data_IF_473965325752
#
_entry.id   IF_473965325752
#
_cell.length_a   1.000
_cell.length_b   1.000
_cell.length_c   1.000
_cell.angle_alpha   90.00
_cell.angle_beta   90.00
_cell.angle_gamma   90.00
#
_symmetry.space_group_name_H-M   'P 1'
#
loop_
_entity.id
_entity.type
_entity.pdbx_description
1 polymer ?
#
# COMPACT_ATOMS: atom_id res chain seq x y z
N UNK A 1 10.54 -12.35 -28.24
CA UNK A 1 11.02 -11.21 -27.33
C UNK A 1 10.42 -9.49 -27.40
N UNK A 2 9.84 -8.88 -27.24
CA UNK A 2 9.69 -7.87 -27.23
C UNK A 2 11.02 -6.80 -27.97
N UNK A 3 11.10 -6.29 -28.98
CA UNK A 3 12.13 -5.11 -29.08
C UNK A 3 11.75 -3.83 -28.84
N UNK A 4 12.38 -3.17 -27.80
CA UNK A 4 12.10 -1.99 -27.74
C UNK A 4 13.14 -0.83 -28.06
N UNK A 5 12.62 -0.12 -28.08
CA UNK A 5 13.44 1.29 -29.02
C UNK A 5 14.41 1.32 -27.81
N UNK A 6 15.54 1.82 -29.03
CA UNK A 6 16.35 2.30 -28.06
C UNK A 6 16.14 4.02 -27.88
N UNK A 7 16.25 4.17 -26.30
CA UNK A 7 15.95 5.89 -25.69
C UNK A 7 16.68 5.60 -24.58
N UNK A 8 16.57 7.04 -23.94
CA UNK A 8 16.97 7.33 -22.62
C UNK A 8 15.79 7.91 -22.16
N UNK A 9 15.90 7.06 -20.49
CA UNK A 9 15.20 7.25 -19.35
C UNK A 9 14.84 9.15 -19.47
N UNK A 10 13.70 9.35 -19.11
CA UNK A 10 13.06 10.66 -19.07
C UNK A 10 13.65 11.22 -17.63
N UNK A 11 13.69 10.25 -16.67
CA UNK A 11 13.78 10.58 -14.88
C UNK A 11 15.54 9.89 -15.25
N UNK A 12 16.35 10.37 -14.38
CA UNK A 12 17.68 9.70 -13.85
C UNK A 12 17.78 9.40 -12.76
N UNK A 13 16.69 7.90 -12.77
CA UNK A 13 16.43 6.86 -11.93
C UNK A 13 17.68 5.79 -12.36
N UNK A 14 18.71 5.60 -11.58
CA UNK A 14 19.85 5.03 -12.40
C UNK A 14 19.00 3.40 -12.01
N UNK A 15 19.48 2.22 -13.22
CA UNK A 15 19.65 0.90 -13.35
C UNK A 15 20.47 0.35 -14.03
N UNK A 16 20.06 -1.16 -13.07
CA UNK A 16 21.54 -2.10 -13.42
C UNK A 16 20.81 -3.02 -14.95
N UNK A 17 21.69 -3.39 -16.19
CA UNK A 17 20.76 -3.82 -17.21
C UNK A 17 22.50 -4.37 -18.09
N UNK A 18 21.82 -5.98 -17.80
CA UNK A 18 23.00 -6.56 -18.39
C UNK A 18 23.02 -6.88 -20.27
N UNK A 19 21.82 -6.56 -20.76
CA UNK A 19 21.57 -5.90 -22.23
C UNK A 19 21.52 -4.91 -22.33
N UNK A 20 21.27 -4.58 -24.29
CA UNK A 20 20.53 -3.61 -24.75
C UNK A 20 18.94 -3.34 -24.59
N UNK A 21 18.81 -4.39 -25.14
CA UNK A 21 17.09 -4.96 -24.88
C UNK A 21 16.84 -4.67 -23.33
N UNK A 22 17.38 -5.28 -22.40
CA UNK A 22 17.22 -4.89 -20.96
C UNK A 22 17.35 -3.25 -20.51
N UNK A 23 18.19 -2.49 -20.94
CA UNK A 23 18.15 -0.98 -20.79
C UNK A 23 16.99 0.14 -21.27
N UNK A 24 16.57 -0.59 -22.57
CA UNK A 24 15.53 -0.36 -23.49
C UNK A 24 14.22 -0.36 -23.04
N UNK A 25 14.22 -1.92 -22.22
CA UNK A 25 13.14 -1.65 -21.42
C UNK A 25 12.87 -1.16 -20.14
N UNK A 26 14.34 -0.94 -19.43
CA UNK A 26 14.04 0.23 -18.46
C UNK A 26 13.29 1.18 -18.98
N UNK A 27 13.99 1.94 -19.78
CA UNK A 27 13.50 3.15 -20.45
C UNK A 27 12.21 3.22 -21.17
N UNK A 28 11.91 2.15 -21.64
CA UNK A 28 9.88 2.16 -21.90
C UNK A 28 9.11 2.44 -20.99
N UNK A 29 9.79 1.40 -19.29
CA UNK A 29 8.78 1.45 -18.27
C UNK A 29 8.75 3.20 -17.69
N UNK A 30 10.06 3.63 -17.81
CA UNK A 30 10.46 4.92 -16.55
C UNK A 30 9.86 6.32 -17.55
N UNK A 31 10.26 6.16 -19.37
CA UNK A 31 9.63 7.22 -19.69
C UNK A 31 7.66 7.19 -19.91
N UNK A 32 7.31 5.70 -20.08
CA UNK A 32 5.71 5.64 -20.37
C UNK A 32 4.95 6.21 -19.23
N UNK A 33 5.85 5.89 -17.88
CA UNK A 33 5.50 6.61 -16.59
C UNK A 33 5.83 7.88 -16.27
N UNK A 34 6.75 8.44 -16.50
CA UNK A 34 7.04 9.98 -16.72
C UNK A 34 6.35 10.76 -17.71
N UNK A 35 5.78 10.01 -18.80
CA UNK A 35 4.94 11.16 -19.65
C UNK A 35 3.64 10.89 -19.79
N UNK A 36 3.18 10.34 -18.76
CA UNK A 36 1.22 9.68 -19.19
C UNK A 36 1.07 9.62 -17.38
N UNK A 37 1.92 9.81 -16.35
CA UNK A 37 1.02 10.04 -15.16
C UNK A 37 2.43 10.81 -14.66
N UNK A 38 1.27 11.93 -14.48
CA UNK A 38 2.02 13.02 -12.81
C UNK A 38 2.30 12.05 -11.65
N UNK A 39 1.32 11.27 -11.26
CA UNK A 39 1.39 10.75 -9.69
C UNK A 39 2.63 9.58 -10.02
N UNK A 40 2.86 8.68 -10.80
CA UNK A 40 4.04 7.94 -10.90
C UNK A 40 5.64 8.86 -11.48
N UNK A 41 5.36 9.74 -12.02
CA UNK A 41 6.73 10.43 -12.06
C UNK A 41 7.25 10.87 -11.01
N UNK A 42 6.00 11.19 -10.32
CA UNK A 42 6.74 12.30 -8.72
C UNK A 42 7.37 10.87 -8.13
N UNK A 43 6.55 9.98 -8.26
CA UNK A 43 7.23 8.45 -7.00
C UNK A 43 8.68 8.37 -7.86
N UNK A 44 9.03 8.50 -8.99
CA UNK A 44 10.54 7.88 -10.11
C UNK A 44 10.78 9.25 -9.58
N UNK A 45 10.71 10.26 -9.71
CA UNK A 45 11.56 11.02 -9.19
C UNK A 45 12.20 11.78 -7.87
N UNK A 46 11.27 10.90 -6.69
CA UNK A 46 11.78 11.02 -5.12
C UNK A 46 12.44 9.76 -4.58
N UNK A 47 12.40 8.19 -5.94
CA UNK A 47 13.42 7.25 -5.38
C UNK A 47 14.52 7.97 -6.19
N UNK A 48 14.54 8.17 -7.13
CA UNK A 48 16.18 8.93 -7.99
C UNK A 48 16.60 9.93 -6.80
N UNK A 49 16.08 10.87 -6.17
CA UNK A 49 16.87 11.67 -5.37
C UNK A 49 16.86 11.24 -3.69
N UNK A 50 16.32 9.63 -3.52
CA UNK A 50 16.91 9.34 -2.64
C UNK A 50 17.75 8.17 -2.47
N UNK A 51 18.28 8.39 -3.96
CA UNK A 51 19.68 7.59 -4.54
C UNK A 51 19.10 6.17 -4.78
N UNK A 52 18.16 5.67 -4.98
CA UNK A 52 17.54 4.61 -5.41
C UNK A 52 18.22 4.19 -6.82
N UNK A 53 18.19 2.56 -7.14
CA UNK A 53 18.56 2.18 -8.48
C UNK A 53 17.34 1.21 -8.70
N UNK A 54 17.16 1.09 -10.20
CA UNK A 54 16.44 0.05 -10.45
C UNK A 54 17.23 -1.45 -11.27
N UNK A 55 16.57 -2.56 -10.72
CA UNK A 55 17.30 -3.98 -11.01
C UNK A 55 16.56 -4.62 -11.27
N UNK A 56 16.59 -5.60 -12.42
CA UNK A 56 15.84 -6.69 -13.01
C UNK A 56 16.25 -8.04 -12.45
N UNK A 57 15.62 -9.05 -11.67
CA UNK A 57 15.89 -10.51 -11.84
C UNK A 57 14.64 -11.34 -11.68
N UNK A 58 15.20 -12.77 -11.75
CA UNK A 58 13.97 -13.48 -11.93
C UNK A 58 13.41 -13.70 -10.81
N UNK A 59 12.43 -13.89 -10.68
CA UNK A 59 11.80 -13.79 -9.13
C UNK A 59 10.36 -14.79 -9.45
N UNK A 60 9.77 -15.70 -8.82
CA UNK A 60 8.86 -16.23 -8.20
C UNK A 60 8.18 -15.64 -7.00
N UNK A 61 6.66 -15.60 -7.34
CA UNK A 61 5.65 -15.11 -6.01
C UNK A 61 5.41 -13.72 -6.10
N UNK A 62 6.85 -12.91 -6.92
CA UNK A 62 6.60 -11.25 -6.11
C UNK A 62 7.03 -10.82 -7.93
N UNK A 63 6.11 -9.68 -8.13
CA UNK A 63 6.84 -8.98 -9.22
C UNK A 63 7.86 -7.61 -8.77
N UNK A 64 7.99 -7.27 -7.71
CA UNK A 64 8.59 -6.11 -7.19
C UNK A 64 9.09 -6.63 -5.73
N UNK A 65 10.23 -5.78 -5.35
CA UNK A 65 10.38 -5.45 -3.84
C UNK A 65 11.13 -4.28 -3.88
N UNK A 66 11.50 -3.38 -2.57
CA UNK A 66 12.05 -2.01 -2.01
C UNK A 66 13.17 -3.11 -1.53
N UNK A 67 14.08 -3.05 -1.31
CA UNK A 67 15.71 -3.44 -0.77
C UNK A 67 16.55 -2.22 -0.16
N UNK A 68 16.01 -1.58 1.35
CA UNK A 68 16.32 -0.13 1.75
C UNK A 68 18.16 -0.53 2.27
N UNK A 69 18.68 -1.33 2.17
CA UNK A 69 20.14 -1.52 2.38
C UNK A 69 21.19 -1.60 1.18
N UNK A 70 20.84 -2.32 -0.05
CA UNK A 70 20.85 -1.61 -1.36
C UNK A 70 20.71 -0.66 -2.07
N UNK A 71 19.76 -0.11 -1.44
CA UNK A 71 19.22 1.24 -2.30
C UNK A 71 18.31 0.93 -3.39
N UNK A 72 17.84 -0.45 -3.49
CA UNK A 72 17.61 -1.30 -4.75
C UNK A 72 15.62 -1.41 -5.05
N UNK A 73 15.20 -0.90 -5.97
CA UNK A 73 14.18 -1.54 -5.87
C UNK A 73 13.84 -2.35 -7.15
N UNK A 74 13.86 -3.38 -6.85
CA UNK A 74 13.74 -4.95 -8.12
C UNK A 74 12.67 -4.94 -8.54
N UNK A 75 12.54 -5.60 -10.03
CA UNK A 75 11.74 -5.76 -10.84
C UNK A 75 11.47 -7.21 -11.19
N UNK A 76 10.83 -7.95 -11.59
CA UNK A 76 10.50 -9.49 -11.85
C UNK A 76 10.85 -9.86 -13.45
N UNK A 77 11.95 -10.23 -13.88
CA UNK A 77 11.96 -10.22 -15.40
C UNK A 77 10.63 -11.38 -16.02
N UNK A 78 10.26 -11.70 -15.16
CA UNK A 78 9.08 -13.03 -15.25
C UNK A 78 7.62 -12.31 -15.87
N UNK A 79 6.98 -11.40 -15.29
CA UNK A 79 5.75 -9.87 -15.68
C UNK A 79 6.20 -9.92 -17.33
N UNK A 80 5.19 -9.23 -18.13
CA UNK A 80 4.79 -7.89 -18.90
C UNK A 80 5.20 -7.00 -18.16
N UNK A 81 5.49 -5.99 -19.02
CA UNK A 81 5.27 -4.15 -19.03
C UNK A 81 4.26 -3.61 -18.46
N UNK A 82 3.00 -4.21 -18.54
CA UNK A 82 1.67 -3.63 -18.45
C UNK A 82 1.51 -3.76 -16.65
N UNK A 83 2.01 -5.22 -16.37
CA UNK A 83 1.97 -5.47 -14.67
C UNK A 83 3.08 -4.57 -14.09
N UNK A 84 4.37 -4.05 -14.97
CA UNK A 84 5.80 -4.06 -14.07
C UNK A 84 5.28 -2.26 -14.08
N UNK A 85 4.76 -1.87 -15.21
CA UNK A 85 3.88 0.03 -14.92
C UNK A 85 3.59 0.37 -13.49
N UNK A 86 2.79 -0.45 -12.80
CA UNK A 86 2.39 -0.61 -11.67
C UNK A 86 3.02 -0.97 -10.85
N UNK A 87 3.58 -2.11 -11.21
CA UNK A 87 4.34 -2.22 -9.35
C UNK A 87 5.97 -1.20 -9.63
N UNK A 88 6.32 -1.00 -10.52
CA UNK A 88 7.80 -0.17 -10.62
C UNK A 88 6.75 1.11 -9.94
N UNK A 89 5.87 2.18 -10.25
CA UNK A 89 5.01 2.97 -8.87
C UNK A 89 4.90 2.51 -7.58
N UNK A 90 4.13 0.93 -7.64
CA UNK A 90 3.77 0.96 -6.15
C UNK A 90 5.15 0.98 -4.97
N UNK A 91 6.75 0.38 -5.42
CA UNK A 91 7.82 -0.32 -4.66
C UNK A 91 8.27 1.21 -5.12
N UNK A 92 8.34 2.21 -6.06
CA UNK A 92 8.93 3.95 -5.78
C UNK A 92 8.14 4.14 -4.57
N UNK A 93 7.14 4.07 -4.48
CA UNK A 93 6.05 4.49 -3.52
C UNK A 93 6.41 4.08 -1.75
N UNK A 94 7.30 2.76 -1.75
CA UNK A 94 7.62 2.36 -0.25
C UNK A 94 9.08 3.35 -0.28
N UNK A 95 9.32 3.65 -1.35
CA UNK A 95 10.80 4.62 -1.06
C UNK A 95 10.33 6.07 -0.43
N UNK A 96 9.71 6.12 -0.87
CA UNK A 96 8.48 7.43 -0.55
C UNK A 96 8.09 7.66 0.44
N UNK A 97 7.59 6.48 1.01
CA UNK A 97 7.41 6.22 2.24
C UNK A 97 7.85 6.64 3.18
N UNK A 98 9.35 5.59 3.24
CA UNK A 98 10.61 6.06 3.86
C UNK A 98 11.08 7.01 4.16
N UNK A 99 11.33 8.17 3.08
CA UNK A 99 11.87 9.19 3.03
C UNK A 99 10.83 10.27 4.16
N UNK A 100 9.66 9.78 4.52
CA UNK A 100 8.63 10.51 4.97
C UNK A 100 8.73 9.84 6.28
N UNK A 101 9.71 9.18 7.09
CA UNK A 101 9.87 8.89 8.22
C UNK A 101 8.77 7.66 8.54
N UNK A 102 8.18 6.71 7.29
CA UNK A 102 7.76 5.34 7.82
C UNK A 102 8.60 5.04 8.41
N UNK A 103 8.75 3.85 9.71
CA UNK A 103 9.67 3.42 10.08
C UNK A 103 9.93 2.05 9.83
N UNK A 104 11.43 1.76 9.57
CA UNK A 104 11.92 0.89 9.02
C UNK A 104 11.71 -0.81 9.53
N UNK A 105 11.31 -0.28 10.84
CA UNK A 105 10.73 -1.72 11.96
C UNK A 105 9.84 -1.36 12.89
N UNK A 106 8.95 -2.08 13.10
CA UNK A 106 7.73 -2.54 13.52
C UNK A 106 8.15 -2.57 14.92
N UNK A 107 8.70 -3.21 15.43
CA UNK A 107 9.05 -3.49 17.05
C UNK A 107 8.58 -2.70 17.85
N UNK A 108 9.26 -1.65 17.88
CA UNK A 108 8.34 -0.60 18.90
C UNK A 108 6.74 -0.32 18.80
N UNK A 109 6.51 -0.58 17.82
CA UNK A 109 4.99 -0.45 17.41
C UNK A 109 4.22 -1.75 18.78
N UNK A 110 2.68 -0.94 19.18
CA UNK A 110 1.74 -1.92 19.59
C UNK A 110 1.47 -2.85 18.12
N UNK A 111 0.79 -3.88 18.96
CA UNK A 111 0.56 -5.06 17.71
C UNK A 111 -0.76 -4.23 17.06
N UNK A 112 -1.78 -3.73 17.56
CA UNK A 112 -2.68 -3.03 17.41
C UNK A 112 -2.31 -1.85 15.63
N UNK A 113 -1.37 -0.96 15.99
CA UNK A 113 -1.20 -0.09 15.48
C UNK A 113 -0.02 -0.39 14.45
N UNK A 114 0.90 -1.73 14.71
CA UNK A 114 1.42 -2.27 13.69
C UNK A 114 -0.03 -2.89 12.45
N UNK A 115 -0.77 -3.24 12.84
CA UNK A 115 -1.78 -4.08 11.93
C UNK A 115 -2.09 -2.78 10.90
N UNK A 116 -2.67 -1.52 11.80
CA UNK A 116 -2.84 -0.28 10.84
C UNK A 116 -1.58 0.27 9.51
N UNK A 117 -0.88 0.24 10.63
CA UNK A 117 0.41 0.68 9.47
C UNK A 117 0.88 0.28 8.73
N UNK A 118 1.16 -1.15 8.79
CA UNK A 118 1.87 -2.46 7.72
C UNK A 118 0.19 -2.23 6.59
N UNK A 119 -0.79 -2.39 6.85
CA UNK A 119 -2.27 -2.20 5.58
C UNK A 119 -2.08 -0.96 5.41
N UNK A 120 -1.89 -0.04 5.77
CA UNK A 120 -2.08 1.66 4.97
C UNK A 120 -0.94 1.79 4.33
N UNK A 121 0.18 1.31 4.83
CA UNK A 121 1.50 1.54 3.82
C UNK A 121 1.50 0.89 2.78
N UNK A 122 0.86 -0.82 2.50
CA UNK A 122 -0.01 -1.15 1.32
C UNK A 122 -1.22 -0.42 0.64
N UNK A 123 -1.83 -0.19 1.52
CA UNK A 123 -3.38 -0.14 0.40
C UNK A 123 -2.44 1.53 0.28
N UNK A 124 -2.14 2.55 0.61
CA UNK A 124 -1.57 3.52 0.06
C UNK A 124 -0.43 3.00 -1.61
N UNK A 125 0.02 2.25 -1.22
CA UNK A 125 1.23 2.04 -2.62
C UNK A 125 0.75 1.46 -3.75
N UNK A 126 -0.17 0.44 -3.35
CA UNK A 126 -1.51 0.11 -4.28
C UNK A 126 -2.42 1.17 -4.75
N UNK A 127 -2.61 2.00 -4.02
CA UNK A 127 -3.04 3.66 -4.55
C UNK A 127 -2.56 4.36 -5.28
N UNK A 128 -0.99 4.37 -4.97
CA UNK A 128 -0.80 5.32 -6.59
C UNK A 128 -0.01 4.23 -7.29
N UNK A 129 -0.09 3.03 -7.37
CA UNK A 129 0.04 2.20 -8.27
C UNK A 129 -1.15 2.06 -9.19
N UNK A 130 -2.61 2.15 -8.72
CA UNK A 130 -3.62 2.22 -9.45
C UNK A 130 -3.38 3.68 -10.03
N UNK A 131 -3.37 5.09 -9.34
CA UNK A 131 -3.21 6.20 -10.13
C UNK A 131 -2.84 6.15 -11.45
N UNK A 132 -1.68 5.55 -11.01
CA UNK A 132 -0.18 5.48 -12.36
C UNK A 132 -1.15 4.75 -13.32
N UNK A 133 -1.48 3.77 -13.12
CA UNK A 133 -2.40 3.19 -14.39
C UNK A 133 -3.41 3.50 -14.69
N UNK A 134 -4.30 3.93 -14.39
CA UNK A 134 -5.18 5.05 -14.54
C UNK A 134 -4.96 6.17 -15.62
N UNK A 135 -3.97 6.93 -14.86
CA UNK A 135 -3.08 8.07 -15.34
C UNK A 135 -2.35 7.67 -17.04
N UNK A 136 -1.71 6.69 -17.02
CA UNK A 136 -1.40 5.88 -18.60
C UNK A 136 -2.67 5.43 -19.65
N UNK A 137 -3.72 4.96 -18.75
CA UNK A 137 -4.96 4.91 -19.57
C UNK A 137 -5.44 5.87 -19.86
N UNK A 138 -5.65 7.38 -19.68
CA UNK A 138 -6.38 8.27 -19.68
C UNK A 138 -5.15 9.36 -20.47
N UNK A 139 -4.39 10.03 -20.54
CA UNK A 139 -3.41 10.51 -20.76
C UNK A 139 -2.72 9.92 -22.22
N UNK A 140 -2.72 8.09 -22.33
CA UNK A 140 -1.85 7.81 -23.75
C UNK A 140 -3.11 6.70 -24.38
N UNK A 141 -4.07 6.18 -23.85
CA UNK A 141 -5.11 5.67 -24.31
C UNK A 141 -4.15 3.63 -24.04
N UNK A 142 -3.22 3.93 -23.85
CA UNK A 142 -2.51 2.78 -23.34
C UNK A 142 -4.04 2.30 -21.91
N UNK A 143 -4.19 0.94 -22.39
CA UNK A 143 -5.60 0.87 -21.20
C UNK A 143 -4.60 -0.55 -20.55
N UNK A 144 -3.35 -1.07 -20.85
CA UNK A 144 -2.58 -2.33 -20.53
C UNK A 144 -2.45 -2.44 -19.23
N UNK A 145 -2.03 -1.45 -18.46
CA UNK A 145 -1.57 -1.22 -17.29
C UNK A 145 -2.39 -1.49 -16.05
N UNK A 146 -3.79 -0.98 -16.93
CA UNK A 146 -5.28 -0.83 -15.98
C UNK A 146 -5.95 -2.30 -16.11
N UNK A 147 -5.93 -3.02 -16.64
CA UNK A 147 -6.31 -4.40 -17.20
C UNK A 147 -5.18 -5.40 -16.72
N UNK A 148 -4.24 -4.86 -16.56
CA UNK A 148 -3.24 -5.83 -15.97
C UNK A 148 -3.85 -5.99 -14.07
N UNK A 149 -3.91 -4.62 -14.10
CA UNK A 149 -4.36 -4.61 -12.24
C UNK A 149 -5.64 -4.40 -11.97
N UNK A 150 -6.77 -4.79 -13.24
CA UNK A 150 -7.99 -5.06 -12.60
C UNK A 150 -8.20 -6.89 -12.88
N UNK A 151 -7.30 -7.26 -13.09
CA UNK A 151 -7.57 -8.82 -13.23
C UNK A 151 -6.08 -9.00 -11.91
N UNK A 152 -5.24 -8.41 -11.59
CA UNK A 152 -4.66 -8.64 -10.31
C UNK A 152 -5.41 -8.57 -8.93
N UNK A 153 -6.01 -7.45 -8.79
CA UNK A 153 -6.64 -6.39 -7.85
C UNK A 153 -7.97 -5.63 -8.14
N UNK A 154 -9.30 -6.51 -8.56
CA UNK A 154 -10.24 -6.08 -9.05
C UNK A 154 -10.82 -4.93 -7.92
N UNK A 155 -11.13 -5.29 -6.77
CA UNK A 155 -11.35 -4.35 -5.87
C UNK A 155 -10.84 -2.81 -5.63
N UNK A 156 -9.76 -3.13 -5.92
CA UNK A 156 -8.99 -1.57 -5.79
C UNK A 156 -9.52 -0.65 -7.22
N UNK A 157 -9.32 -1.41 -8.62
CA UNK A 157 -9.93 -0.43 -9.58
C UNK A 157 -11.13 -0.11 -9.53
N UNK A 158 -12.01 -1.27 -8.84
CA UNK A 158 -13.33 -1.20 -8.94
C UNK A 158 -13.61 0.49 -7.44
N UNK A 159 -13.11 0.17 -6.60
CA UNK A 159 -13.29 1.39 -5.82
C UNK A 159 -12.63 2.74 -6.58
N UNK A 160 -12.07 2.71 -7.49
CA UNK A 160 -11.25 3.88 -7.93
C UNK A 160 -12.06 4.22 -8.92
N UNK A 161 -12.63 3.35 -10.03
CA UNK A 161 -13.44 3.61 -10.77
C UNK A 161 -14.99 4.18 -10.20
N UNK A 162 -15.47 4.11 -9.30
CA UNK A 162 -16.94 4.44 -8.51
C UNK A 162 -16.64 5.60 -8.08
N UNK A 163 -15.63 5.74 -7.79
CA UNK A 163 -15.56 7.36 -7.06
C UNK A 163 -14.81 8.55 -8.14
N UNK A 164 -14.35 7.81 -9.68
CA UNK A 164 -14.61 8.91 -10.82
C UNK A 164 -15.64 9.65 -11.22
N UNK A 165 -15.49 10.59 -11.69
CA UNK A 165 -16.61 11.38 -12.09
C UNK A 165 -17.11 11.73 -12.87
N UNK A 166 -16.17 11.82 -13.98
CA UNK A 166 -16.15 11.82 -15.81
C UNK A 166 -14.85 11.07 -16.24
N UNK A 167 -13.65 12.26 -17.01
CA UNK A 167 -12.52 11.49 -17.59
C UNK A 167 -11.54 12.31 -17.14
N UNK A 168 -11.38 11.98 -16.09
CA UNK A 168 -10.19 12.27 -14.62
C UNK A 168 -8.78 12.18 -15.43
N UNK A 169 -8.10 13.13 -16.06
CA UNK A 169 -6.79 12.64 -16.36
C UNK A 169 -5.84 12.26 -15.44
N UNK A 170 -6.03 12.87 -14.19
CA UNK A 170 -4.88 13.10 -12.95
C UNK A 170 -6.38 12.25 -11.64
N UNK A 171 -6.01 11.16 -11.10
CA UNK A 171 -6.22 10.60 -10.29
C UNK A 171 -6.75 11.18 -9.06
N UNK A 172 -8.09 11.57 -8.93
CA UNK A 172 -8.21 12.16 -7.03
C UNK A 172 -7.91 11.92 -6.00
N UNK A 173 -8.24 12.89 -5.09
CA UNK A 173 -8.32 12.35 -3.83
C UNK A 173 -9.58 11.25 -3.38
N UNK A 174 -10.94 11.22 -4.09
CA UNK A 174 -11.83 10.51 -3.72
C UNK A 174 -11.02 9.35 -4.15
N UNK A 175 -11.03 8.87 -5.68
CA UNK A 175 -10.35 8.27 -6.64
C UNK A 175 -9.50 7.05 -5.48
N UNK A 176 -7.96 7.48 -5.00
CA UNK A 176 -7.33 7.42 -4.33
C UNK A 176 -7.95 6.64 -2.87
N UNK A 177 -8.64 7.05 -2.49
CA UNK A 177 -9.36 6.87 -1.54
C UNK A 177 -10.44 5.30 -1.90
N UNK A 178 -10.92 5.56 -2.64
CA UNK A 178 -11.56 3.95 -3.40
C UNK A 178 -10.89 3.06 -3.74
N UNK A 179 -9.53 3.77 -4.37
CA UNK A 179 -8.32 2.00 -4.60
C UNK A 179 -8.26 1.96 -3.24
N UNK A 180 -8.10 2.79 -1.93
CA UNK A 180 -7.25 2.04 -0.83
C UNK A 180 -8.20 1.47 -0.06
N UNK A 181 -9.43 1.92 -0.09
CA UNK A 181 -10.84 1.11 0.31
C UNK A 181 -11.28 -0.51 -0.54
N UNK A 182 -10.59 -0.20 -1.57
CA UNK A 182 -10.49 -1.96 -2.22
C UNK A 182 -9.34 -2.56 -1.90
N UNK A 183 -8.27 -1.82 -1.46
CA UNK A 183 -7.62 -3.01 -0.87
C UNK A 183 -7.95 -4.06 0.68
N UNK A 184 -8.30 -3.23 1.34
CA UNK A 184 -8.98 -3.64 2.58
C UNK A 184 -10.16 -4.82 2.37
N UNK A 185 -10.90 -4.60 1.10
CA UNK A 185 -11.75 -5.57 0.36
C UNK A 185 -10.99 -7.00 0.00
N UNK A 186 -9.42 -6.70 0.18
CA UNK A 186 -8.72 -8.25 -0.37
C UNK A 186 -7.98 -9.13 0.63
N UNK A 187 -8.77 -9.75 1.18
CA UNK A 187 -8.52 -11.01 2.67
C UNK A 187 -7.31 -11.23 2.03
N UNK A 188 -7.24 -12.23 0.64
CA UNK A 188 -5.88 -13.20 0.35
C UNK A 188 -4.78 -12.20 0.82
N UNK A 189 -4.51 -10.95 0.00
CA UNK A 189 -3.57 -10.88 0.39
C UNK A 189 -3.25 -9.69 1.71
N UNK A 190 -4.19 -9.60 2.28
CA UNK A 190 -4.29 -8.81 3.84
C UNK A 190 -3.94 -10.46 4.71
N UNK A 191 -4.41 -11.37 4.58
CA UNK A 191 -3.39 -12.68 5.11
C UNK A 191 -1.91 -12.56 5.01
N UNK A 192 -1.72 -12.43 3.56
CA UNK A 192 0.10 -12.58 3.13
C UNK A 192 0.45 -11.50 4.72
N UNK A 193 0.36 -10.46 4.18
CA UNK A 193 1.05 -9.42 5.01
C UNK A 193 0.69 -9.27 6.50
N UNK A 194 -0.50 -10.04 7.04
CA UNK A 194 -0.82 -10.47 8.22
C UNK A 194 0.35 -11.56 8.92
N UNK A 195 0.35 -12.08 8.29
CA UNK A 195 1.37 -12.97 8.34
C UNK A 195 2.87 -13.35 8.56
N UNK A 196 3.42 -12.22 7.59
CA UNK A 196 4.67 -11.70 7.63
C UNK A 196 5.08 -10.98 8.56
N UNK A 197 4.22 -9.98 8.66
CA UNK A 197 4.50 -8.87 9.16
C UNK A 197 3.75 -9.11 10.95
N UNK A 198 2.71 -9.28 10.68
CA UNK A 198 2.34 -9.31 12.39
C UNK A 198 2.82 -10.92 13.09
N UNK A 199 2.54 -11.94 12.20
CA UNK A 199 2.94 -13.05 13.17
C UNK A 199 4.52 -13.22 13.20
N UNK A 200 4.88 -13.45 11.93
CA UNK A 200 6.48 -12.98 11.95
C UNK A 200 7.72 -11.98 12.86
N UNK A 201 7.51 -10.98 12.06
CA UNK A 201 8.14 -9.69 12.45
C UNK A 201 7.56 -9.32 13.58
N UNK A 202 6.45 -9.43 14.42
CA UNK A 202 6.09 -8.76 15.42
C UNK A 202 5.92 -9.74 16.59
N UNK A 203 5.45 -10.32 16.41
CA UNK A 203 5.12 -11.74 17.42
C UNK A 203 6.04 -12.22 17.66
N UNK A 204 6.36 -13.35 16.69
CA UNK A 204 7.45 -14.45 17.00
C UNK A 204 8.70 -13.97 17.43
N UNK A 205 8.84 -12.53 16.44
CA UNK A 205 11.28 -11.80 17.38
C UNK A 205 10.48 -11.14 18.37
N UNK A 206 9.56 -10.86 18.89
CA UNK A 206 9.32 -10.36 20.24
C UNK A 206 9.28 -11.86 21.12
N UNK A 207 9.45 -12.83 20.86
CA UNK A 207 9.77 -13.62 21.92
C UNK A 207 11.09 -14.21 22.53
N UNK A 208 11.99 -13.89 21.68
CA UNK A 208 13.51 -14.65 22.06
C UNK A 208 14.07 -13.01 21.43
N UNK A 209 15.92 -13.38 21.94
CA UNK A 209 16.95 -12.71 21.31
C UNK A 209 16.84 -13.02 19.95
N UNK A 210 17.35 -11.84 19.50
CA UNK A 210 18.26 -12.25 17.72
C UNK A 210 18.73 -10.88 17.41
N UNK A 211 19.63 -11.29 16.67
CA UNK A 211 21.18 -10.63 16.45
C UNK A 211 20.53 -8.99 16.61
N UNK A 212 19.40 -8.59 15.95
CA UNK A 212 19.26 -6.94 16.46
C UNK A 212 18.30 -6.45 17.05
N UNK A 213 17.18 -7.53 18.03
CA UNK A 213 16.34 -7.20 18.76
C UNK A 213 16.29 -8.16 20.21
N UNK A 214 16.34 -7.19 20.88
CA UNK A 214 15.79 -8.70 22.14
C UNK A 214 14.26 -8.16 22.32
N UNK A 215 13.90 -9.05 22.76
CA UNK A 215 12.20 -9.27 23.33
C UNK A 215 12.04 -7.55 24.33
N UNK A 216 12.95 -7.04 24.97
CA UNK A 216 12.58 -5.74 25.81
C UNK A 216 12.67 -4.78 24.83
N UNK A 217 13.06 -4.58 23.35
CA UNK A 217 12.77 -3.84 22.42
C UNK A 217 11.48 -3.26 22.13
N UNK A 218 10.43 -5.04 22.24
CA UNK A 218 8.86 -4.63 21.85
C UNK A 218 8.37 -3.37 22.45
N UNK A 219 6.97 -3.45 21.85
CA UNK A 219 5.64 -2.45 22.04
C UNK A 219 6.20 -1.37 22.93
N UNK A 220 6.88 -0.88 22.69
CA UNK A 220 7.53 0.54 23.49
C UNK A 220 6.63 2.11 23.18
N UNK A 221 5.87 1.99 22.14
CA UNK A 221 5.13 3.48 22.11
C UNK A 221 3.66 2.72 21.05
N UNK A 222 2.96 4.03 20.64
CA UNK A 222 1.74 4.09 19.96
C UNK A 222 1.93 4.66 18.59
N UNK A 223 0.95 4.51 18.03
CA UNK A 223 1.03 5.92 16.23
C UNK A 223 -0.21 5.57 16.28
N UNK A 224 -0.88 6.78 16.05
CA UNK A 224 -2.19 7.25 16.08
C UNK A 224 -2.11 7.12 13.91
N UNK A 225 -3.53 6.45 13.94
CA UNK A 225 -4.37 6.55 12.49
C UNK A 225 -3.72 8.19 11.35
N UNK A 226 -3.69 9.23 12.48
CA UNK A 226 -3.85 10.63 12.74
C UNK A 226 -2.49 10.72 11.72
N UNK A 227 -1.81 10.68 12.65
CA UNK A 227 -0.22 10.43 12.36
C UNK A 227 0.41 9.56 11.23
N UNK A 228 -0.49 8.12 10.97
CA UNK A 228 -0.23 7.70 9.95
C UNK A 228 -0.35 7.99 8.77
N UNK A 229 -1.44 8.39 8.46
CA UNK A 229 -2.18 9.07 7.25
C UNK A 229 -1.33 10.11 6.61
N UNK A 230 -1.81 11.22 7.76
CA UNK A 230 -0.89 12.44 7.19
C UNK A 230 0.77 11.89 7.08
N UNK A 231 1.09 11.06 7.17
CA UNK A 231 2.73 11.23 6.92
C UNK A 231 3.01 10.30 5.78
N UNK A 232 2.17 9.48 5.31
CA UNK A 232 2.26 8.50 4.18
C UNK A 232 1.20 8.86 2.76
N UNK A 233 -0.07 8.76 3.33
CA UNK A 233 -1.12 9.10 2.10
C UNK A 233 -1.20 10.34 1.91
N UNK A 234 -0.52 10.27 0.74
CA UNK A 234 -0.22 11.74 -0.01
C UNK A 234 -0.48 11.72 -1.22
N UNK A 235 -1.23 12.65 -1.95
CA UNK A 235 -1.43 12.87 -3.60
C UNK A 235 0.05 13.20 -4.20
N UNK A 236 -0.59 13.54 -5.49
CA UNK A 236 0.68 14.04 -6.33
C UNK A 236 0.88 15.29 -5.78
N UNK A 237 0.54 16.14 -5.29
CA UNK A 237 0.08 17.58 -4.94
C UNK A 237 0.89 17.60 -3.20
N UNK A 238 1.41 16.19 -3.14
CA UNK A 238 1.62 16.02 -1.18
C UNK A 238 0.57 16.37 -0.22
N UNK A 239 -0.52 16.38 -0.51
CA UNK A 239 -1.49 16.32 0.13
C UNK A 239 -2.08 15.20 1.10
N UNK A 240 -2.83 15.56 1.80
CA UNK A 240 -3.40 13.79 2.87
C UNK A 240 -4.52 13.44 1.83
N UNK A 241 -4.66 12.61 1.01
CA UNK A 241 -6.18 12.63 0.67
C UNK A 241 -7.15 11.36 1.65
N UNK A 242 -6.55 11.41 3.03
CA UNK A 242 -7.33 11.26 3.96
C UNK A 242 -7.36 12.26 4.94
N UNK A 243 -7.08 13.78 4.96
CA UNK A 243 -7.33 14.86 5.49
C UNK A 243 -8.44 15.15 6.40
N UNK A 244 -9.70 15.10 5.49
CA UNK A 244 -10.96 15.04 6.36
C UNK A 244 -11.16 13.72 7.05
N UNK A 245 -10.59 12.57 7.09
CA UNK A 245 -10.96 11.64 7.63
C UNK A 245 -10.01 11.09 8.09
N UNK A 246 -8.64 11.99 8.80
CA UNK A 246 -7.56 11.10 9.70
C UNK A 246 -7.52 10.11 10.84
N UNK A 247 -8.73 9.67 11.08
CA UNK A 247 -9.13 8.16 11.88
C UNK A 247 -9.30 7.04 11.41
N UNK A 248 -9.37 6.81 9.76
CA UNK A 248 -9.75 6.22 8.79
C UNK A 248 -8.95 4.50 9.08
N UNK A 249 -7.89 4.47 9.68
CA UNK A 249 -7.26 3.21 10.33
C UNK A 249 -7.68 2.66 11.71
N UNK A 250 -8.91 3.04 12.01
CA UNK A 250 -9.30 3.19 13.46
C UNK A 250 -10.42 2.48 13.29
N UNK A 251 -10.95 2.43 11.67
CA UNK A 251 -12.25 1.37 11.32
C UNK A 251 -12.21 0.28 12.05
N UNK A 252 -13.09 -0.12 12.32
CA UNK A 252 -13.32 -1.84 13.06
C UNK A 252 -13.04 -2.85 11.67
N UNK A 253 -13.65 -2.30 10.20
CA UNK A 253 -13.40 -3.13 9.54
C UNK A 253 -12.05 -3.49 8.93
N UNK A 254 -11.35 -2.41 9.17
CA UNK A 254 -9.89 -2.34 8.44
C UNK A 254 -8.69 -3.04 9.99
N UNK A 255 -9.34 -3.22 10.81
CA UNK A 255 -8.89 -4.11 12.26
C UNK A 255 -9.34 -5.03 12.87
N UNK A 256 -9.90 -6.19 11.36
CA UNK A 256 -9.89 -7.51 11.23
C UNK A 256 -8.38 -8.33 11.17
N UNK A 257 -8.31 -9.48 11.81
CA UNK A 257 -6.83 -10.29 12.09
C UNK A 257 -7.89 -11.86 11.83
N UNK A 258 -7.07 -12.69 11.31
CA UNK A 258 -7.29 -14.08 11.52
C UNK A 258 -7.71 -14.67 13.28
N UNK A 259 -8.69 -15.47 13.53
CA UNK A 259 -8.58 -16.39 14.38
C UNK A 259 -7.32 -16.44 15.32
N UNK A 260 -6.10 -17.37 14.41
CA UNK A 260 -5.41 -17.74 14.60
C UNK A 260 -3.90 -17.12 14.84
N UNK A 261 -4.21 -15.90 14.64
CA UNK A 261 -3.60 -14.58 15.09
C UNK A 261 -3.83 -13.64 16.13
N UNK A 262 -5.06 -13.67 16.63
CA UNK A 262 -5.35 -13.57 17.54
C UNK A 262 -5.09 -14.14 18.61
N UNK A 263 -5.58 -15.71 18.87
CA UNK A 263 -4.79 -16.40 19.78
C UNK A 263 -3.31 -16.29 19.83
N UNK A 264 -2.46 -16.26 18.94
CA UNK A 264 -1.08 -16.23 19.14
C UNK A 264 -0.70 -14.86 19.73
N UNK A 265 -1.11 -13.32 19.61
CA UNK A 265 -1.27 -12.71 20.42
C UNK A 265 -1.56 -12.70 21.33
N UNK A 266 -2.18 -13.24 22.09
CA UNK A 266 -2.79 -13.40 23.03
C UNK A 266 -1.71 -14.39 24.29
N UNK A 267 -1.50 -15.63 23.42
CA UNK A 267 -0.01 -16.92 23.70
C UNK A 267 1.30 -15.51 24.14
N UNK A 268 1.53 -14.66 23.17
CA UNK A 268 2.74 -14.41 23.45
C UNK A 268 3.06 -12.75 24.82
N UNK A 269 1.67 -12.72 24.76
CA UNK A 269 1.35 -11.59 26.18
C UNK A 269 1.16 -12.57 27.65
N UNK A 270 1.01 -13.56 27.27
CA UNK A 270 0.89 -14.53 28.59
C UNK A 270 2.01 -14.88 28.79
N UNK A 271 2.88 -15.37 28.34
CA UNK A 271 4.63 -15.31 27.99
C UNK A 271 5.50 -14.52 28.42
N UNK A 272 4.91 -12.64 28.15
CA UNK A 272 5.50 -12.17 28.44
C UNK A 272 5.21 -11.60 29.63
N UNK A 273 4.03 -11.68 30.02
CA UNK A 273 3.79 -11.55 31.25
C UNK A 273 4.78 -12.48 32.84
N UNK A 274 4.74 -13.54 32.48
CA UNK A 274 5.80 -15.18 32.72
C UNK A 274 7.22 -14.28 33.04
N UNK A 275 7.81 -13.59 32.12
CA UNK A 275 9.15 -13.50 31.76
C UNK A 275 9.60 -11.62 32.35
N UNK A 276 8.35 -11.07 32.97
CA UNK A 276 7.87 -10.06 33.54
C UNK A 276 8.81 -8.66 32.10
N UNK A 277 8.18 -9.04 30.64
CA UNK A 277 8.21 -8.27 29.52
C UNK A 277 7.20 -7.01 29.86
N UNK A 278 7.50 -6.42 28.75
CA UNK A 278 5.94 -5.28 28.23
C UNK A 278 5.01 -6.00 27.70
N UNK A 279 3.96 -6.18 28.62
CA UNK A 279 2.64 -6.98 28.03
C UNK A 279 2.59 -5.95 27.00
N UNK A 280 1.50 -5.88 25.63
CA UNK A 280 0.94 -4.95 24.46
C UNK A 280 -0.45 -5.60 24.64
N UNK A 281 -1.78 -5.18 25.10
CA UNK A 281 -2.99 -5.33 25.54
C UNK A 281 -3.75 -4.20 24.44
N UNK A 282 -3.13 -3.69 23.08
CA UNK A 282 -3.34 -2.94 22.21
C UNK A 282 -4.38 -3.74 21.42
N UNK A 283 -4.02 -5.60 21.05
CA UNK A 283 -4.76 -6.65 20.55
C UNK A 283 -6.12 -6.61 20.89
N UNK A 284 -6.44 -6.20 21.94
CA UNK A 284 -7.70 -6.58 22.50
C UNK A 284 -8.75 -5.41 21.89
N UNK A 285 -7.69 -4.73 21.04
CA UNK A 285 -8.63 -3.61 19.79
C UNK A 285 -9.10 -4.30 18.74
N UNK A 286 -8.57 -5.04 18.34
CA UNK A 286 -8.52 -5.80 17.16
C UNK A 286 -9.87 -6.82 17.48
N UNK A 287 -10.07 -7.53 15.94
CA UNK A 287 -11.37 -8.38 16.09
C UNK A 287 -11.30 -9.05 15.31
N UNK A 288 -11.59 -10.42 15.23
CA UNK A 288 -11.84 -11.48 14.24
C UNK A 288 -12.37 -11.19 12.93
N UNK A 289 -12.04 -11.84 11.75
CA UNK A 289 -12.98 -11.61 10.50
C UNK A 289 -13.89 -11.80 10.77
N UNK A 290 -15.06 -11.19 10.85
CA UNK A 290 -16.84 -11.44 10.51
C UNK A 290 -17.03 -11.23 12.29
N UNK A 291 -16.00 -10.40 12.83
CA UNK A 291 -16.68 -10.61 14.41
C UNK A 291 -16.71 -8.95 14.74
N UNK A 292 -16.70 -7.55 13.89
CA UNK A 292 -16.39 -6.32 14.10
C UNK A 292 -17.36 -6.03 14.20
N UNK A 293 -17.46 -5.16 15.63
CA UNK A 293 -18.54 -4.03 15.48
C UNK A 293 -19.19 -3.57 14.21
N UNK A 294 -20.68 -3.73 14.07
CA UNK A 294 -21.01 -3.17 13.28
C UNK A 294 -21.27 -1.24 13.38
N UNK A 295 -20.24 -0.78 14.04
CA UNK A 295 -20.31 0.43 13.56
C UNK A 295 -20.35 1.11 12.35
N UNK A 296 -21.61 2.06 12.01
CA UNK A 296 -21.87 2.90 10.84
C UNK A 296 -22.00 2.38 9.38
N UNK A 297 -22.95 0.85 9.52
CA UNK A 297 -24.14 0.11 8.47
C UNK A 297 -24.95 1.40 8.27
N UNK A 298 -25.87 1.36 9.70
CA UNK A 298 -26.83 2.42 9.97
C UNK A 298 -27.14 3.92 9.75
N UNK A 299 -25.90 4.56 9.55
CA UNK A 299 -25.92 5.79 9.39
C UNK A 299 -25.56 6.29 7.34
N UNK A 300 -25.17 4.77 6.98
CA UNK A 300 -25.23 5.46 5.98
C UNK A 300 -26.45 5.03 4.88
N UNK A 301 -27.14 3.67 5.43
CA UNK A 301 -28.34 2.97 4.80
C UNK A 301 -29.17 4.24 5.21
N UNK A 302 -29.59 5.15 6.32
CA UNK A 302 -30.18 6.15 6.60
C UNK A 302 -30.17 7.13 5.38
N UNK A 303 -29.14 7.79 5.45
CA UNK A 303 -28.51 9.05 4.85
C UNK A 303 -28.97 8.74 3.25
N UNK A 304 -28.56 7.50 2.30
CA UNK A 304 -28.82 7.32 1.29
C UNK A 304 -30.73 6.80 0.95
N UNK A 305 -31.31 6.47 2.03
CA UNK A 305 -32.93 6.34 2.12
C UNK A 305 -33.22 7.92 2.07
N UNK A 306 -32.54 8.81 3.11
CA UNK A 306 -33.23 10.40 3.29
C UNK A 306 -32.70 10.89 1.78
N UNK A 307 -31.66 10.71 0.83
CA UNK A 307 -31.18 11.37 -0.23
C UNK A 307 -32.14 11.12 -1.01
N UNK A 308 -32.83 9.70 -1.03
CA UNK A 308 -33.44 9.08 -1.98
C UNK A 308 -34.67 9.85 -2.08
N UNK A 309 -35.47 9.60 -0.77
CA UNK A 309 -36.60 10.10 -0.02
C UNK A 309 -37.18 11.86 -0.72
N UNK A 310 -35.41 12.95 -0.24
CA UNK A 310 -35.74 14.11 -1.21
C UNK A 310 -35.83 14.31 -2.20
N UNK A 311 -34.92 13.55 -3.36
CA UNK A 311 -34.85 13.39 -4.31
C UNK A 311 -36.32 13.14 -5.26
N UNK A 312 -37.48 12.09 -4.24
CA UNK A 312 -38.49 11.61 -4.59
C UNK A 312 -39.57 13.30 -4.61
N UNK A 313 -39.18 14.10 -3.62
CA UNK A 313 -40.19 15.06 -3.24
C UNK A 313 -39.79 16.40 -4.15
N UNK A 314 -38.98 16.59 -4.85
CA UNK A 314 -38.70 17.59 -5.80
C UNK A 314 -38.89 17.02 -7.91
N UNK A 315 -39.21 15.92 -7.43
CA UNK A 315 -39.83 15.25 -8.94
C UNK A 315 -41.13 15.48 -8.67
N UNK A 316 -42.31 15.88 -8.17
CA UNK A 316 -43.22 16.13 -8.30
C UNK A 316 -43.77 18.07 -8.20
#
# INVERSE_FOLDING_TARGET
>A
MTDYIAQEPKIDLPFQAYSENGRNRFAHLINTIADYSPTGRAVLEDAAKAGFKLQMQAMSGTQGFVCEEMKTIFLSTCYDDNVLMETLAHECRHVQQGMRGVPDNYRELVIRDTVKLNRGIEADAESVGAATAWEIRKNSGNDGPWKALAEKCPKITQGMEAAAKGDEKIATPAMMRGAFDGWYQNKPMMDVYEKSVICTDVLSNSLQEHRESKPADFFKREMSSAEMVNMFCKDSAGKCYWADKPDVLDEPARLQINESTMAFAKSVNEFRAENNLKVDTSYNGLSVYGTAPKTAEKNAKNAVLQAAVARKKLSR
#
